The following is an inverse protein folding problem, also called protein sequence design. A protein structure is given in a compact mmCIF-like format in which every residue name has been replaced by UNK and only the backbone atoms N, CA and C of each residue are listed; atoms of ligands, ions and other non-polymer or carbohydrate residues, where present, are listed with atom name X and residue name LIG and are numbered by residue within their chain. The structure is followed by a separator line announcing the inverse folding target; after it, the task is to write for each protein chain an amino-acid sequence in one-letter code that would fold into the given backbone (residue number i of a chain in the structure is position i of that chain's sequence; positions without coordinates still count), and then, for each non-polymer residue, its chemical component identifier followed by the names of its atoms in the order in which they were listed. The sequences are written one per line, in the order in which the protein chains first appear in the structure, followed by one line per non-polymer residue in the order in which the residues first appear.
data_IF_376728970835
#
_entry.id   IF_376728970835
#
_cell.length_a   1.000
_cell.length_b   1.000
_cell.length_c   1.000
_cell.angle_alpha   90.00
_cell.angle_beta   90.00
_cell.angle_gamma   90.00
#
_symmetry.space_group_name_H-M   'P 1'
#
loop_
_entity.id
_entity.type
_entity.pdbx_description
1 polymer ?
#
# COMPACT_ATOMS: atom_id res chain seq x y z
N UNK A 1 -45.42 11.19 -0.38
CA UNK A 1 -44.57 11.52 -1.07
C UNK A 1 -43.79 12.62 -1.35
N UNK A 2 -42.48 12.26 -0.83
CA UNK A 2 -41.60 13.14 -1.23
C UNK A 2 -40.23 12.22 -1.76
N UNK A 3 -39.86 12.50 -3.11
CA UNK A 3 -39.13 11.56 -3.23
C UNK A 3 -37.60 11.85 -2.65
N UNK A 4 -36.74 11.42 -2.20
CA UNK A 4 -35.53 11.89 -1.38
C UNK A 4 -34.42 11.11 -2.39
N UNK A 5 -34.29 10.67 -3.99
CA UNK A 5 -33.28 10.21 -4.37
C UNK A 5 -32.19 10.47 -3.63
N UNK A 6 -31.22 10.12 -2.74
CA UNK A 6 -30.07 10.27 -2.19
C UNK A 6 -29.28 9.21 -3.33
N UNK A 7 -28.93 10.13 -4.28
CA UNK A 7 -27.58 9.37 -5.24
C UNK A 7 -26.87 9.02 -4.27
N UNK A 8 -26.58 7.48 -4.06
CA UNK A 8 -25.76 6.32 -3.47
C UNK A 8 -24.63 6.96 -4.36
N UNK A 9 -23.93 8.02 -3.48
CA UNK A 9 -22.21 8.67 -3.59
C UNK A 9 -21.53 7.32 -3.60
N UNK A 10 -20.71 6.78 -4.88
CA UNK A 10 -20.30 5.33 -5.01
C UNK A 10 -19.43 5.16 -4.18
N UNK A 11 -19.64 4.44 -3.15
CA UNK A 11 -18.85 4.50 -1.80
C UNK A 11 -18.12 3.66 -1.76
N UNK A 12 -17.01 3.16 -0.98
CA UNK A 12 -16.05 1.65 -0.90
C UNK A 12 -17.14 0.78 -0.95
N UNK A 13 -17.87 0.70 -0.62
CA UNK A 13 -19.06 -0.65 -0.34
C UNK A 13 -18.90 -1.25 -1.77
N UNK A 14 -18.82 -0.60 -2.89
CA UNK A 14 -19.23 -0.56 -4.38
C UNK A 14 -17.68 -1.73 -5.00
N UNK A 15 -16.53 -1.23 -3.66
CA UNK A 15 -15.32 -2.41 -4.38
C UNK A 15 -15.14 -3.88 -4.42
N UNK A 16 -15.21 -3.87 -5.41
CA UNK A 16 -15.42 -5.72 -5.47
C UNK A 16 -13.79 -6.48 -5.85
N UNK A 17 -13.14 -5.53 -6.37
CA UNK A 17 -11.70 -5.94 -6.59
C UNK A 17 -10.71 -4.87 -6.44
N UNK A 18 -9.10 -5.02 -6.06
CA UNK A 18 -8.40 -3.84 -6.37
C UNK A 18 -7.68 -4.14 -7.30
N UNK A 19 -6.64 -4.12 -8.26
CA UNK A 19 -5.07 -4.05 -9.27
C UNK A 19 -4.20 -3.25 -8.37
N UNK A 20 -3.24 -4.03 -8.01
CA UNK A 20 -2.17 -3.94 -7.42
C UNK A 20 -0.71 -4.13 -8.15
N UNK A 21 0.20 -3.39 -8.56
CA UNK A 21 1.55 -3.62 -9.11
C UNK A 21 2.50 -4.33 -7.69
N UNK A 22 2.60 -5.73 -8.11
CA UNK A 22 3.95 -6.41 -7.40
C UNK A 22 4.98 -5.54 -6.47
N UNK A 23 5.80 -4.75 -7.67
CA UNK A 23 6.69 -4.20 -7.28
C UNK A 23 5.66 -3.20 -6.50
N UNK A 24 4.65 -2.18 -6.50
CA UNK A 24 4.44 -1.05 -5.78
C UNK A 24 4.12 -1.76 -4.07
N UNK A 25 3.49 -2.64 -4.10
CA UNK A 25 3.33 -3.62 -2.52
C UNK A 25 4.84 -3.85 -1.93
N UNK A 26 5.74 -4.21 -2.80
CA UNK A 26 7.12 -4.38 -2.44
C UNK A 26 7.91 -3.20 -2.04
N UNK A 27 7.94 -2.48 -2.86
CA UNK A 27 8.71 -0.89 -2.24
C UNK A 27 7.51 -0.53 -1.30
N UNK A 28 6.46 -0.42 -1.06
CA UNK A 28 5.43 0.46 0.32
C UNK A 28 6.42 -0.98 1.22
N UNK A 29 6.22 -1.92 1.37
CA UNK A 29 6.72 -2.64 2.36
C UNK A 29 7.95 -2.47 2.94
N UNK A 30 9.15 -2.42 2.14
CA UNK A 30 10.22 -2.07 2.35
C UNK A 30 10.22 -1.08 3.07
N UNK A 31 9.78 0.22 2.73
CA UNK A 31 9.84 1.50 3.11
C UNK A 31 8.91 1.46 4.37
N UNK A 32 8.07 0.96 4.90
CA UNK A 32 7.35 0.62 6.01
C UNK A 32 7.79 -0.36 7.20
N UNK A 33 9.34 -1.08 6.54
CA UNK A 33 10.22 -1.65 7.42
C UNK A 33 11.59 -0.71 7.73
N UNK A 34 11.80 -0.02 6.75
CA UNK A 34 13.08 0.52 6.98
C UNK A 34 13.03 1.92 7.41
N UNK A 35 11.99 2.47 7.82
CA UNK A 35 11.52 3.98 8.03
C UNK A 35 9.99 4.58 9.04
N UNK A 36 10.29 5.18 9.49
CA UNK A 36 9.16 5.61 10.33
C UNK A 36 7.79 5.94 9.71
N UNK A 37 8.48 6.28 8.31
CA UNK A 37 7.44 6.53 7.16
C UNK A 37 5.73 5.86 6.79
N UNK A 38 4.61 5.72 7.18
CA UNK A 38 3.62 4.81 6.56
C UNK A 38 3.86 4.94 5.05
N UNK A 39 3.85 4.05 4.24
CA UNK A 39 4.09 3.82 2.88
C UNK A 39 2.70 2.81 2.50
N UNK A 40 1.44 3.40 1.99
CA UNK A 40 0.53 2.61 1.72
C UNK A 40 -0.03 2.75 0.36
N UNK A 41 -0.81 1.40 0.37
CA UNK A 41 -1.46 1.91 -1.31
C UNK A 41 -2.60 2.41 -1.12
N UNK A 42 -3.29 3.44 -1.86
CA UNK A 42 -3.61 4.20 -2.13
C UNK A 42 -5.33 3.58 -3.26
N UNK A 43 -6.48 4.13 -2.79
CA UNK A 43 -7.51 3.91 -3.84
C UNK A 43 -8.14 5.20 -3.61
N UNK A 44 -8.45 5.65 -4.71
CA UNK A 44 -9.09 7.20 -4.49
C UNK A 44 -10.58 7.25 -5.57
N UNK A 45 -11.36 8.03 -4.96
CA UNK A 45 -12.74 7.67 -5.37
C UNK A 45 -12.64 8.74 -6.67
N UNK A 46 -14.00 8.76 -7.01
CA UNK A 46 -15.25 7.61 -7.18
C UNK A 46 -15.28 6.35 -7.18
N UNK A 47 -15.77 5.62 -6.17
CA UNK A 47 -15.31 3.73 -5.79
C UNK A 47 -16.27 3.53 -6.95
N UNK A 48 -15.55 2.39 -8.31
CA UNK A 48 -16.38 1.55 -8.77
C UNK A 48 -15.48 0.04 -8.39
N UNK A 49 -16.56 -1.03 -8.78
CA UNK A 49 -16.72 -2.45 -8.58
C UNK A 49 -15.03 -2.89 -8.86
N UNK A 50 -14.23 -2.38 -9.86
CA UNK A 50 -13.07 -2.81 -10.40
C UNK A 50 -12.03 -1.44 -10.26
N UNK A 51 -11.22 -1.46 -8.91
CA UNK A 51 -9.94 0.14 -9.45
C UNK A 51 -8.58 -0.35 -9.39
N UNK A 52 -7.94 0.46 -9.08
CA UNK A 52 -6.05 0.12 -9.05
C UNK A 52 -5.68 1.11 -7.86
N UNK A 53 -4.83 0.54 -6.82
CA UNK A 53 -4.23 1.15 -5.78
C UNK A 53 -3.21 1.41 -6.44
N UNK A 54 -2.77 2.57 -5.95
CA UNK A 54 -1.42 3.21 -6.21
C UNK A 54 -0.36 3.56 -4.91
N UNK A 55 1.12 3.25 -5.45
CA UNK A 55 1.42 3.75 -3.97
C UNK A 55 1.86 5.15 -3.44
N UNK A 56 0.95 5.49 -2.38
CA UNK A 56 1.13 6.73 -1.45
C UNK A 56 1.47 6.70 0.03
N UNK A 57 3.20 7.64 -0.38
CA UNK A 57 3.71 7.81 1.29
C UNK A 57 2.70 9.22 1.95
N UNK A 58 2.49 8.65 3.15
CA UNK A 58 2.03 9.55 4.23
C UNK A 58 3.09 10.01 4.82
N UNK A 59 3.47 11.52 4.56
CA UNK A 59 4.04 12.45 5.22
C UNK A 59 4.13 12.45 6.63
N UNK A 60 5.10 12.10 7.54
CA UNK A 60 5.21 11.97 9.20
C UNK A 60 5.12 13.37 9.77
N UNK A 61 4.51 14.46 9.36
CA UNK A 61 4.19 15.71 9.28
C UNK A 61 3.39 17.05 8.37
N UNK A 62 2.26 16.79 8.97
CA UNK A 62 1.24 17.34 8.56
C UNK A 62 1.04 17.30 7.14
N UNK A 63 -0.33 17.29 6.73
CA UNK A 63 -1.17 17.90 5.56
C UNK A 63 -0.82 16.54 3.96
N UNK A 64 -1.85 15.77 4.06
CA UNK A 64 -2.04 14.77 3.43
C UNK A 64 -2.16 15.58 1.77
N UNK A 65 -0.95 15.50 1.27
CA UNK A 65 -1.12 16.22 -0.20
C UNK A 65 -1.85 15.09 -1.01
N UNK A 66 -2.96 15.35 -0.91
CA UNK A 66 -3.81 15.74 -2.06
C UNK A 66 -4.19 16.50 -2.55
N UNK A 67 -4.48 16.96 -3.54
CA UNK A 67 -4.89 18.05 -4.20
C UNK A 67 -5.62 19.49 -3.36
N UNK A 68 -5.90 19.14 -1.88
CA UNK A 68 -6.43 20.64 -1.17
C UNK A 68 -5.72 21.29 -0.64
N UNK A 69 -6.06 21.94 -1.98
CA UNK A 69 -5.36 23.80 -1.24
C UNK A 69 -6.28 24.20 0.08
N UNK A 70 -5.61 24.60 0.39
CA UNK A 70 -6.54 25.26 1.72
C UNK A 70 -7.38 26.28 1.26
N UNK A 71 -8.23 26.50 0.89
CA UNK A 71 -9.32 27.37 -0.09
C UNK A 71 -10.45 26.65 0.06
N UNK A 72 -11.67 27.46 0.83
CA UNK A 72 -12.78 27.37 1.09
C UNK A 72 -13.98 26.00 1.43
N UNK A 73 -14.65 27.02 2.01
CA UNK A 73 -15.91 25.86 2.51
C UNK A 73 -16.93 25.26 1.49
N UNK A 74 -16.42 24.51 0.77
CA UNK A 74 -16.97 23.40 0.16
C UNK A 74 -16.15 22.31 0.39
N UNK A 75 -17.30 21.30 1.10
CA UNK A 75 -16.83 20.22 1.54
C UNK A 75 -17.43 19.67 0.65
N UNK A 76 -16.62 19.14 -0.72
CA UNK A 76 -17.59 18.13 -1.74
C UNK A 76 -17.77 17.05 -1.02
N UNK A 77 -19.19 16.83 -0.86
CA UNK A 77 -20.02 15.02 -0.39
C UNK A 77 -19.22 13.89 -1.23
N UNK A 78 -18.00 14.00 -1.47
CA UNK A 78 -17.24 12.67 -2.04
C UNK A 78 -16.70 12.32 -1.00
N UNK A 79 -16.63 10.77 -0.82
CA UNK A 79 -15.99 10.13 0.27
C UNK A 79 -14.49 10.15 -0.04
N UNK A 80 -13.74 9.85 1.18
CA UNK A 80 -12.27 9.96 1.24
C UNK A 80 -11.41 8.88 0.68
N UNK A 81 -10.57 9.08 -0.18
CA UNK A 81 -9.71 8.00 -0.14
C UNK A 81 -8.96 6.84 0.79
N UNK A 82 -9.58 5.30 -0.20
CA UNK A 82 -8.55 4.15 1.26
C UNK A 82 -7.90 4.07 1.07
N UNK A 83 -6.93 3.56 2.25
CA UNK A 83 -5.54 3.35 2.47
C UNK A 83 -5.62 1.97 2.63
N UNK A 84 -4.83 0.97 2.08
CA UNK A 84 -4.24 -0.08 2.48
C UNK A 84 -2.88 -0.12 2.75
N UNK A 85 -2.78 -0.95 3.49
CA UNK A 85 -1.36 -1.19 4.71
C UNK A 85 -0.57 -2.73 3.58
N UNK A 86 0.11 -2.12 3.18
CA UNK A 86 1.21 -3.41 2.36
C UNK A 86 1.78 -4.92 2.92
N UNK A 87 1.44 -4.89 4.36
CA UNK A 87 1.52 -5.84 4.98
C UNK A 87 0.14 -7.28 4.98
N UNK A 88 -1.45 -6.66 4.88
CA UNK A 88 -2.65 -7.10 4.85
C UNK A 88 -2.20 -7.55 3.37
N UNK A 89 -1.32 -7.37 2.37
CA UNK A 89 -1.32 -7.72 1.32
C UNK A 89 -0.65 -9.03 0.44
N UNK A 90 0.35 -9.06 1.91
CA UNK A 90 1.43 -10.18 1.64
C UNK A 90 1.30 -11.25 2.53
N UNK A 91 1.15 -12.56 1.94
CA UNK A 91 1.24 -13.33 3.18
C UNK A 91 2.44 -13.73 3.68
N UNK A 92 2.48 -14.55 5.07
CA UNK A 92 3.53 -14.07 5.29
C UNK A 92 4.55 -13.52 5.13
N UNK A 93 4.97 -12.11 5.84
CA UNK A 93 6.13 -11.25 5.52
C UNK A 93 7.34 -11.90 5.93
N UNK A 94 8.33 -12.08 4.74
CA UNK A 94 9.43 -12.52 4.49
C UNK A 94 10.09 -11.26 5.95
N UNK A 95 11.50 -11.97 6.59
CA UNK A 95 11.81 -10.86 7.61
C UNK A 95 12.82 -10.53 6.62
N UNK A 96 13.12 -8.90 7.07
CA UNK A 96 14.06 -7.79 5.79
C UNK A 96 15.08 -8.12 6.33
N UNK A 97 16.07 -8.33 5.38
CA UNK A 97 17.45 -8.81 5.32
C UNK A 97 18.31 -7.23 6.01
N UNK A 98 18.64 -7.89 7.27
CA UNK A 98 19.82 -5.84 7.85
C UNK A 98 20.99 -5.93 7.07
N UNK A 99 21.82 -5.24 7.13
CA UNK A 99 23.19 -4.79 7.17
C UNK A 99 24.12 -5.35 7.71
N UNK A 100 23.95 -5.36 9.09
CA UNK A 100 24.30 -6.33 10.08
C UNK A 100 24.59 -7.33 10.15
N UNK A 101 23.78 -7.90 9.40
CA UNK A 101 23.55 -9.69 9.19
C UNK A 101 24.24 -10.10 8.15
N UNK A 102 24.28 -9.33 6.90
CA UNK A 102 24.85 -9.55 5.71
C UNK A 102 26.94 -9.13 6.28
N UNK A 103 26.99 -7.94 7.35
CA UNK A 103 28.08 -7.90 7.44
C UNK A 103 28.84 -9.08 8.36
N UNK A 104 28.19 -9.54 9.10
CA UNK A 104 28.14 -10.98 9.95
C UNK A 104 28.69 -12.61 8.96
N UNK A 105 27.75 -12.47 8.09
CA UNK A 105 28.09 -13.35 6.90
C UNK A 105 29.57 -12.94 6.16
N UNK A 106 29.98 -11.98 6.05
CA UNK A 106 30.62 -11.68 5.01
C UNK A 106 31.53 -10.85 5.98
N UNK A 107 32.13 -11.43 7.18
CA UNK A 107 33.39 -10.39 7.71
C UNK A 107 34.76 -10.00 6.94
N UNK A 108 34.85 -10.75 6.28
CA UNK A 108 36.39 -10.85 5.43
C UNK A 108 36.24 -9.82 3.66
N UNK A 109 34.60 -9.03 3.65
CA UNK A 109 34.64 -9.04 2.63
C UNK A 109 34.79 -7.34 3.05
N UNK A 110 35.03 -6.77 1.91
CA UNK A 110 35.41 -5.11 1.58
C UNK A 110 34.02 -4.39 1.66
N UNK A 111 33.46 -3.03 2.04
CA UNK A 111 32.65 -2.16 1.84
C UNK A 111 31.80 -2.27 1.01
N UNK A 112 32.64 -2.52 -0.28
CA UNK A 112 31.84 -2.16 -1.67
C UNK A 112 31.02 -3.47 -1.93
N UNK A 113 32.07 -4.94 -1.52
CA UNK A 113 30.90 -6.05 -1.64
C UNK A 113 30.29 -6.45 -1.17
N UNK A 114 30.08 -5.95 0.07
CA UNK A 114 29.06 -6.17 1.53
C UNK A 114 27.96 -5.17 0.89
N UNK A 115 27.84 -4.04 0.58
CA UNK A 115 26.81 -3.38 -0.23
C UNK A 115 26.13 -4.29 -1.79
N UNK A 116 27.11 -4.51 -1.94
CA UNK A 116 26.51 -5.41 -3.21
C UNK A 116 26.09 -6.60 -2.86
N UNK A 117 26.16 -7.29 -2.01
CA UNK A 117 25.18 -8.50 -1.35
C UNK A 117 24.65 -8.02 -0.88
N UNK A 118 24.54 -7.26 0.10
CA UNK A 118 22.88 -6.60 0.71
C UNK A 118 21.99 -6.30 -0.54
N UNK A 119 22.47 -5.47 -1.19
CA UNK A 119 21.42 -5.13 -2.44
C UNK A 119 21.09 -6.64 -3.16
N UNK A 120 21.77 -7.67 -2.94
CA UNK A 120 20.67 -8.62 -3.88
C UNK A 120 20.38 -9.44 -2.81
N UNK A 121 20.75 -9.30 -1.84
CA UNK A 121 19.84 -9.86 -0.54
C UNK A 121 18.33 -9.25 -0.35
N UNK A 122 18.31 -7.99 -0.39
CA UNK A 122 17.19 -6.79 -0.45
C UNK A 122 16.44 -7.27 -1.99
N UNK A 123 17.20 -7.63 -2.94
CA UNK A 123 16.28 -7.89 -4.24
C UNK A 123 15.91 -8.87 -4.25
N UNK A 124 16.54 -10.12 -3.29
CA UNK A 124 15.92 -11.40 -3.47
C UNK A 124 14.63 -11.45 -2.45
N UNK A 125 14.62 -10.99 -1.38
CA UNK A 125 13.73 -10.45 -0.41
C UNK A 125 12.05 -10.18 -1.21
N UNK A 126 12.57 -8.69 -2.09
CA UNK A 126 11.32 -7.99 -2.92
C UNK A 126 11.16 -9.48 -3.83
N UNK A 127 11.72 -9.76 -4.60
CA UNK A 127 10.77 -11.02 -5.11
C UNK A 127 10.06 -11.81 -4.40
N UNK A 128 10.87 -12.45 -3.26
CA UNK A 128 9.45 -13.39 -2.38
C UNK A 128 8.49 -12.58 -2.27
N UNK A 129 8.73 -11.14 -1.97
CA UNK A 129 7.68 -10.28 -1.31
C UNK A 129 6.48 -10.41 -2.68
N UNK A 130 6.82 -10.05 -4.02
CA UNK A 130 6.36 -10.62 -5.40
C UNK A 130 5.35 -11.11 -5.37
N UNK A 131 5.85 -12.53 -4.83
CA UNK A 131 5.50 -14.07 -5.26
C UNK A 131 4.72 -14.30 -4.35
N UNK A 132 4.85 -13.61 -3.15
CA UNK A 132 3.79 -14.08 -2.09
C UNK A 132 2.33 -12.70 -1.67
N UNK A 133 2.01 -12.00 -2.87
CA UNK A 133 1.38 -10.70 -2.68
C UNK A 133 -0.29 -11.72 -2.64
N UNK A 134 -1.31 -11.65 -2.19
CA UNK A 134 -2.68 -12.78 -2.16
C UNK A 134 -3.59 -11.90 -2.74
N UNK A 135 -4.05 -13.07 -3.12
CA UNK A 135 -5.50 -12.97 -4.16
C UNK A 135 -6.69 -12.30 -3.42
N UNK A 136 -6.97 -11.99 -1.95
CA UNK A 136 -7.67 -10.99 -1.57
C UNK A 136 -6.95 -10.62 -0.48
N UNK A 137 -7.82 -9.41 -0.09
CA UNK A 137 -7.05 -8.32 1.41
C UNK A 137 -8.84 -7.89 2.15
N UNK A 138 -8.43 -8.18 3.30
CA UNK A 138 -9.58 -6.98 4.00
C UNK A 138 -9.24 -5.57 3.98
N UNK A 139 -10.05 -4.84 3.66
CA UNK A 139 -10.70 -3.34 4.19
C UNK A 139 -11.56 -2.92 4.66
N UNK A 140 -11.17 -1.86 5.68
CA UNK A 140 -12.27 -1.51 6.68
C UNK A 140 -13.15 -0.53 5.97
N UNK A 141 -14.40 -0.16 6.11
CA UNK A 141 -15.70 0.34 5.12
C UNK A 141 -16.95 0.33 6.12
N UNK A 142 -16.51 1.72 6.84
CA UNK A 142 -17.86 2.30 7.70
C UNK A 142 -18.09 1.49 9.08
N UNK A 143 -17.02 1.06 9.39
CA UNK A 143 -16.34 0.37 10.52
C UNK A 143 -17.39 -1.22 10.30
N UNK A 144 -17.00 -1.78 9.07
CA UNK A 144 -17.40 -3.19 8.68
C UNK A 144 -16.24 -3.58 7.79
N UNK A 145 -15.93 -4.56 8.31
CA UNK A 145 -13.88 -5.26 7.37
C UNK A 145 -14.85 -6.12 6.28
N UNK A 146 -14.61 -5.58 4.93
CA UNK A 146 -14.97 -6.55 3.63
C UNK A 146 -13.82 -6.92 3.32
N UNK A 147 -13.76 -8.08 2.93
CA UNK A 147 -12.92 -9.16 1.83
C UNK A 147 -13.39 -8.64 0.28
N UNK A 148 -11.96 -7.79 -0.22
CA UNK A 148 -11.95 -7.27 -1.30
C UNK A 148 -11.26 -8.20 -2.10
N UNK A 149 -11.73 -8.58 -3.86
CA UNK A 149 -10.66 -9.33 -4.96
C UNK A 149 -9.41 -8.68 -4.68
N UNK A 150 -7.76 -9.27 -4.91
CA UNK A 150 -6.66 -8.64 -4.94
C UNK A 150 -6.09 -9.17 -6.71
N UNK A 151 -5.92 -8.08 -7.66
CA UNK A 151 -5.32 -8.36 -8.85
C UNK A 151 -4.49 -8.14 -8.72
N UNK A 152 -3.70 -8.93 -8.80
CA UNK A 152 -1.78 -8.87 -8.91
C UNK A 152 -1.27 -8.72 -10.11
N UNK A 153 -0.65 -7.31 -10.13
CA UNK A 153 -0.21 -6.68 -11.85
C UNK A 153 1.40 -7.22 -11.65
N UNK A 154 1.69 -7.39 -12.85
CA UNK A 154 3.24 -7.27 -13.20
C UNK A 154 4.09 -6.30 -13.11
#
# INVERSE_FOLDING_TARGET
MTEEGRGHDPGPDRLRSIAVHREDVANALEASLRSDREVVLRVTPPFSGRMRARLHALDAGGDGGDGEGAGSADASDSPAPLHIDPRNLVAEVPPYPEPDETASEYPDADLETRRERHAEAVAAWRERVRERVRSTVEIEVDDETRTVDVVALA
#
